data_IF_109720974585
#
_entry.id   IF_109720974585
#
_cell.length_a   1.000
_cell.length_b   1.000
_cell.length_c   1.000
_cell.angle_alpha   90.00
_cell.angle_beta   90.00
_cell.angle_gamma   90.00
#
_symmetry.space_group_name_H-M   'P 1'
#
loop_
_entity.id
_entity.type
_entity.pdbx_description
1 polymer ?
#
# COMPACT_ATOMS: atom_id res chain seq x y z
N UNK A 1 -68.70 36.18 -57.01
CA UNK A 1 -67.86 35.63 -56.48
C UNK A 1 -68.02 34.66 -55.18
N UNK A 2 -68.56 33.32 -55.39
CA UNK A 2 -68.52 32.67 -54.50
C UNK A 2 -67.53 31.71 -53.96
N UNK A 3 -66.92 31.72 -52.48
CA UNK A 3 -65.80 30.82 -52.40
C UNK A 3 -66.28 29.19 -52.25
N UNK A 4 -65.56 28.14 -52.21
CA UNK A 4 -65.51 27.16 -51.47
C UNK A 4 -65.57 27.15 -50.47
N UNK A 5 -66.11 26.92 -49.27
CA UNK A 5 -65.64 26.73 -47.98
C UNK A 5 -65.03 25.58 -47.38
N UNK A 6 -63.76 26.18 -47.25
CA UNK A 6 -62.52 24.63 -46.68
C UNK A 6 -63.00 24.56 -45.11
N UNK A 7 -63.09 23.54 -44.83
CA UNK A 7 -63.11 22.72 -43.44
C UNK A 7 -61.87 21.97 -43.04
N UNK A 8 -61.28 21.98 -41.87
CA UNK A 8 -59.79 21.28 -41.35
C UNK A 8 -60.80 19.42 -41.38
N UNK A 9 -60.96 19.01 -42.59
CA UNK A 9 -61.81 17.66 -42.27
C UNK A 9 -60.18 16.47 -43.44
N UNK A 10 -59.96 15.52 -42.86
CA UNK A 10 -59.13 14.62 -43.68
C UNK A 10 -60.69 13.79 -44.05
N UNK A 11 -60.92 13.74 -45.32
CA UNK A 11 -61.92 12.60 -46.11
C UNK A 11 -61.03 11.26 -46.48
N UNK A 12 -61.27 10.42 -46.18
CA UNK A 12 -60.49 8.94 -46.75
C UNK A 12 -60.93 9.07 -48.56
N UNK A 13 -60.09 8.83 -49.25
CA UNK A 13 -60.04 9.06 -50.71
C UNK A 13 -60.66 10.21 -51.39
N UNK A 14 -60.49 10.88 -52.67
CA UNK A 14 -61.19 11.44 -53.45
C UNK A 14 -61.96 11.13 -54.39
N UNK A 15 -63.32 11.37 -54.17
CA UNK A 15 -64.06 11.01 -54.81
C UNK A 15 -64.12 11.16 -56.39
N UNK A 16 -64.08 9.98 -57.50
CA UNK A 16 -64.03 10.51 -58.84
C UNK A 16 -65.21 10.34 -59.43
N UNK A 17 -65.26 11.58 -60.69
CA UNK A 17 -66.68 11.55 -61.31
C UNK A 17 -67.14 10.23 -61.85
N UNK A 18 -68.11 9.86 -61.76
CA UNK A 18 -68.69 8.81 -62.08
C UNK A 18 -69.53 9.20 -63.50
N UNK A 19 -69.62 8.28 -64.44
CA UNK A 19 -70.20 8.26 -65.99
C UNK A 19 -71.68 8.46 -65.93
N UNK A 20 -72.62 8.00 -64.63
CA UNK A 20 -73.52 7.90 -64.23
C UNK A 20 -74.22 9.84 -63.39
N UNK A 21 -72.83 10.46 -63.00
CA UNK A 21 -73.65 11.68 -62.63
C UNK A 21 -73.77 13.23 -63.05
N UNK A 22 -74.70 13.76 -62.45
CA UNK A 22 -75.07 14.67 -63.18
C UNK A 22 -74.20 15.67 -63.10
N UNK A 23 -74.11 17.02 -64.47
CA UNK A 23 -73.73 17.86 -63.94
C UNK A 23 -74.43 18.90 -62.91
N UNK A 24 -73.92 19.07 -61.66
CA UNK A 24 -74.84 20.00 -60.75
C UNK A 24 -73.83 20.69 -60.20
N UNK A 25 -73.75 21.60 -60.09
CA UNK A 25 -72.69 22.94 -59.26
C UNK A 25 -73.64 23.61 -58.10
N UNK A 26 -72.63 23.98 -57.33
CA UNK A 26 -73.40 25.05 -56.30
C UNK A 26 -72.73 24.44 -54.94
N UNK A 27 -72.93 24.57 -53.76
CA UNK A 27 -72.17 24.78 -52.73
C UNK A 27 -71.86 22.63 -52.05
N UNK A 28 -73.35 22.74 -52.75
CA UNK A 28 -73.60 21.23 -52.27
C UNK A 28 -73.53 19.94 -53.70
N UNK A 29 -73.54 20.65 -54.85
CA UNK A 29 -73.52 19.94 -56.49
C UNK A 29 -72.36 18.51 -56.22
N UNK A 30 -72.85 17.89 -57.27
CA UNK A 30 -71.55 16.39 -57.24
C UNK A 30 -70.15 17.13 -58.08
N UNK A 31 -70.43 17.85 -59.05
CA UNK A 31 -69.00 18.77 -59.32
C UNK A 31 -68.24 18.86 -58.29
N UNK A 32 -68.72 19.96 -57.39
CA UNK A 32 -67.46 20.02 -55.97
C UNK A 32 -67.10 19.42 -55.23
N UNK A 33 -68.02 18.06 -55.08
CA UNK A 33 -67.54 17.14 -54.06
C UNK A 33 -65.79 17.12 -53.87
N UNK A 34 -65.10 16.38 -55.30
CA UNK A 34 -63.67 16.31 -55.19
C UNK A 34 -62.96 17.37 -54.72
N UNK A 35 -63.25 18.93 -55.83
CA UNK A 35 -63.06 20.24 -55.30
C UNK A 35 -62.47 20.48 -53.35
N UNK A 36 -63.79 20.22 -53.00
CA UNK A 36 -64.24 20.22 -51.83
C UNK A 36 -63.41 19.26 -50.63
N UNK A 37 -63.13 17.95 -51.67
CA UNK A 37 -62.68 16.87 -50.09
C UNK A 37 -61.20 17.08 -50.85
N UNK A 38 -60.53 18.00 -52.19
CA UNK A 38 -59.09 18.28 -51.90
C UNK A 38 -58.83 19.31 -51.11
N UNK A 39 -59.28 21.02 -51.12
CA UNK A 39 -59.47 21.81 -50.38
C UNK A 39 -59.50 21.62 -48.82
N UNK A 40 -60.30 20.61 -47.95
CA UNK A 40 -60.33 19.89 -46.92
C UNK A 40 -59.45 19.42 -46.79
N UNK A 41 -58.28 18.65 -47.21
CA UNK A 41 -57.34 18.02 -47.04
C UNK A 41 -56.26 18.96 -47.04
N UNK A 42 -55.93 19.78 -47.95
CA UNK A 42 -55.20 20.96 -47.55
C UNK A 42 -55.19 22.03 -46.16
N UNK A 43 -56.40 22.38 -46.05
CA UNK A 43 -56.76 22.64 -44.84
C UNK A 43 -55.87 22.33 -43.62
N UNK A 44 -56.56 21.16 -43.65
CA UNK A 44 -56.42 19.89 -42.84
C UNK A 44 -54.77 20.00 -42.37
N UNK A 45 -53.65 19.95 -43.15
CA UNK A 45 -52.46 19.52 -43.52
C UNK A 45 -51.78 21.11 -43.06
N UNK A 46 -52.69 22.13 -43.66
CA UNK A 46 -52.16 23.52 -43.38
C UNK A 46 -52.11 23.41 -41.54
N UNK A 47 -53.33 23.12 -41.33
CA UNK A 47 -53.84 23.09 -39.92
C UNK A 47 -52.84 22.82 -38.88
N UNK A 48 -52.49 21.35 -39.19
CA UNK A 48 -51.06 20.20 -38.70
C UNK A 48 -49.68 20.64 -38.68
N UNK A 49 -49.71 21.84 -39.64
CA UNK A 49 -48.24 22.03 -39.81
C UNK A 49 -47.95 23.57 -39.15
N UNK A 50 -49.06 24.10 -39.28
CA UNK A 50 -49.13 25.28 -38.24
C UNK A 50 -49.20 25.17 -36.99
N UNK A 51 -49.57 24.03 -36.34
CA UNK A 51 -49.63 23.64 -34.53
C UNK A 51 -48.41 22.42 -34.80
N UNK A 52 -47.57 21.99 -35.59
CA UNK A 52 -46.72 21.00 -35.06
C UNK A 52 -45.55 22.14 -35.35
N UNK A 53 -45.55 23.92 -36.36
CA UNK A 53 -44.57 24.27 -36.36
C UNK A 53 -44.69 25.28 -34.75
N UNK A 54 -45.94 26.01 -34.64
CA UNK A 54 -46.31 26.30 -33.22
C UNK A 54 -46.15 25.75 -31.75
N UNK A 55 -45.68 24.03 -32.11
CA UNK A 55 -45.29 23.30 -30.78
C UNK A 55 -43.93 23.91 -30.39
N UNK A 56 -43.96 24.04 -29.16
CA UNK A 56 -42.49 24.46 -28.00
C UNK A 56 -41.51 23.07 -28.09
N UNK A 57 -42.10 21.87 -28.38
CA UNK A 57 -41.05 20.53 -28.62
C UNK A 57 -42.37 19.56 -29.83
N UNK A 58 -41.91 19.81 -30.82
CA UNK A 58 -42.44 19.19 -31.77
C UNK A 58 -41.99 17.62 -32.15
N UNK A 59 -41.14 17.40 -31.47
CA UNK A 59 -40.08 15.84 -31.62
C UNK A 59 -39.91 15.52 -30.19
N UNK A 60 -40.74 15.54 -29.27
CA UNK A 60 -40.52 15.24 -27.42
C UNK A 60 -39.57 13.82 -27.25
N UNK A 61 -39.00 13.42 -28.65
CA UNK A 61 -38.13 11.62 -28.75
C UNK A 61 -36.73 12.31 -28.94
N UNK A 62 -36.60 13.50 -29.18
CA UNK A 62 -35.55 14.33 -29.38
C UNK A 62 -35.08 15.08 -27.75
N UNK A 63 -34.01 15.66 -27.86
CA UNK A 63 -32.86 16.63 -26.97
C UNK A 63 -33.92 17.81 -28.13
N UNK A 64 -33.79 18.51 -27.08
CA UNK A 64 -34.10 20.39 -27.60
C UNK A 64 -32.52 20.88 -27.48
N UNK A 65 -32.21 22.25 -28.47
CA UNK A 65 -30.90 22.77 -28.36
C UNK A 65 -31.19 23.64 -26.74
N UNK A 66 -32.29 23.91 -26.29
CA UNK A 66 -31.91 24.27 -24.59
C UNK A 66 -31.28 23.08 -24.02
N UNK A 67 -32.00 21.84 -24.06
CA UNK A 67 -31.08 20.88 -23.02
C UNK A 67 -30.27 20.46 -23.63
N UNK A 68 -29.37 20.43 -24.75
CA UNK A 68 -28.41 19.91 -25.38
C UNK A 68 -27.14 21.21 -24.73
N UNK A 69 -27.85 22.78 -24.43
CA UNK A 69 -27.10 23.85 -24.02
C UNK A 69 -26.71 23.39 -22.62
N UNK A 70 -27.65 22.43 -22.22
CA UNK A 70 -27.61 22.33 -20.62
C UNK A 70 -26.58 21.20 -19.86
N UNK A 71 -25.77 20.37 -21.31
CA UNK A 71 -24.58 19.79 -21.46
C UNK A 71 -23.02 20.25 -21.28
N UNK A 72 -21.75 19.67 -20.80
CA UNK A 72 -20.67 20.60 -21.41
C UNK A 72 -20.63 20.16 -22.93
N UNK A 73 -19.68 20.96 -23.36
CA UNK A 73 -18.71 20.78 -24.83
C UNK A 73 -17.89 20.28 -24.94
N UNK A 74 -18.36 19.85 -25.83
CA UNK A 74 -17.68 18.23 -26.58
C UNK A 74 -15.72 18.53 -26.44
N UNK A 75 -15.60 20.00 -26.54
CA UNK A 75 -14.22 20.73 -27.02
C UNK A 75 -14.24 21.53 -26.10
N UNK A 76 -13.18 20.94 -25.34
CA UNK A 76 -12.36 22.11 -24.07
C UNK A 76 -13.81 22.49 -22.95
N UNK A 77 -14.43 21.52 -22.42
CA UNK A 77 -15.58 22.03 -21.81
C UNK A 77 -15.16 22.70 -20.27
N UNK A 78 -15.42 23.53 -19.79
CA UNK A 78 -15.47 24.25 -18.68
C UNK A 78 -15.92 23.44 -17.59
N UNK A 79 -15.75 23.00 -16.82
CA UNK A 79 -16.16 22.18 -15.70
C UNK A 79 -16.78 23.19 -14.53
N UNK A 80 -17.59 23.50 -13.62
CA UNK A 80 -18.65 24.18 -12.91
C UNK A 80 -19.12 23.64 -11.96
N UNK A 81 -18.84 24.34 -10.37
CA UNK A 81 -19.44 23.23 -9.11
C UNK A 81 -18.51 22.16 -8.60
N UNK A 82 -19.61 21.07 -8.76
CA UNK A 82 -18.80 19.68 -8.12
C UNK A 82 -18.40 18.19 -9.09
N UNK A 83 -17.85 18.51 -10.11
CA UNK A 83 -17.82 17.28 -11.01
C UNK A 83 -17.43 16.15 -10.43
N UNK A 84 -18.23 15.26 -10.71
CA UNK A 84 -18.15 13.94 -10.40
C UNK A 84 -17.73 12.91 -11.60
N UNK A 85 -16.07 12.37 -11.03
CA UNK A 85 -15.69 11.44 -11.87
C UNK A 85 -15.97 10.04 -10.87
N UNK A 86 -15.11 8.93 -12.15
CA UNK A 86 -14.86 7.39 -11.74
C UNK A 86 -13.33 7.86 -10.65
N UNK A 87 -13.59 7.23 -9.71
CA UNK A 87 -11.82 7.33 -9.11
C UNK A 87 -11.28 5.94 -9.78
N UNK A 88 -9.99 6.49 -10.48
CA UNK A 88 -9.13 5.57 -10.70
C UNK A 88 -8.79 4.45 -9.39
N UNK A 89 -7.75 2.93 -10.02
CA UNK A 89 -7.03 2.20 -9.26
C UNK A 89 -6.09 3.15 -8.88
N UNK A 90 -5.42 2.45 -8.00
CA UNK A 90 -4.35 2.86 -7.13
C UNK A 90 -3.18 2.99 -8.49
N UNK A 91 -2.50 3.62 -8.75
CA UNK A 91 -1.15 3.35 -9.80
C UNK A 91 -1.71 3.19 -10.99
N UNK A 92 -3.14 3.97 -11.25
CA UNK A 92 -3.19 4.12 -13.20
C UNK A 92 -2.74 5.41 -13.43
N UNK A 93 -1.92 5.27 -14.57
CA UNK A 93 -1.20 6.21 -15.41
C UNK A 93 -1.72 6.74 -16.29
N UNK A 94 -3.05 6.32 -16.60
CA UNK A 94 -3.54 6.92 -17.85
C UNK A 94 -3.67 8.20 -18.04
N UNK A 95 -4.54 8.68 -19.09
CA UNK A 95 -4.91 10.47 -19.48
C UNK A 95 -6.27 10.66 -18.90
N UNK A 96 -6.37 9.86 -17.96
CA UNK A 96 -7.87 10.46 -17.72
C UNK A 96 -7.98 11.27 -16.59
N UNK A 97 -9.16 12.41 -16.48
CA UNK A 97 -8.95 12.99 -15.18
C UNK A 97 -8.68 12.62 -13.78
N UNK A 98 -8.09 13.57 -13.29
CA UNK A 98 -8.09 12.99 -11.49
C UNK A 98 -9.04 13.16 -10.71
N UNK A 99 -9.42 12.01 -9.91
CA UNK A 99 -10.60 12.43 -9.03
C UNK A 99 -9.37 13.57 -7.76
N UNK A 100 -9.76 14.34 -7.18
CA UNK A 100 -9.53 14.35 -5.66
C UNK A 100 -9.30 13.27 -4.56
N UNK A 101 -9.96 12.35 -4.73
CA UNK A 101 -9.40 11.32 -4.00
C UNK A 101 -8.38 10.47 -4.52
N UNK A 102 -7.96 10.39 -5.85
CA UNK A 102 -6.91 9.97 -6.47
C UNK A 102 -5.77 10.81 -6.13
N UNK A 103 -5.64 11.54 -6.53
CA UNK A 103 -4.29 12.93 -5.67
C UNK A 103 -4.18 12.81 -4.77
N UNK A 104 -5.50 12.97 -3.57
CA UNK A 104 -5.26 12.56 -2.24
C UNK A 104 -4.27 11.49 -2.01
N UNK A 105 -4.50 10.22 -2.30
CA UNK A 105 -3.94 8.98 -2.57
C UNK A 105 -2.27 9.12 -3.04
N UNK A 106 -2.53 9.76 -3.97
CA UNK A 106 -1.01 10.21 -4.78
C UNK A 106 0.02 11.11 -3.91
N UNK A 107 -0.60 12.07 -3.36
CA UNK A 107 0.84 12.86 -2.14
C UNK A 107 0.75 12.16 -1.35
N UNK A 108 1.26 11.17 -0.67
CA UNK A 108 1.50 10.15 -0.81
C UNK A 108 1.09 10.16 1.10
N UNK A 109 -0.42 10.25 0.74
CA UNK A 109 -1.75 10.12 2.47
C UNK A 109 -2.13 9.00 2.49
N UNK A 110 -1.81 8.01 3.40
CA UNK A 110 -2.66 6.76 3.73
C UNK A 110 -3.70 6.78 3.50
N UNK A 111 -4.61 5.93 2.68
CA UNK A 111 -5.96 6.04 2.50
C UNK A 111 -7.32 6.07 3.70
N UNK A 112 -6.56 5.32 4.53
CA UNK A 112 -6.95 5.39 6.34
C UNK A 112 -6.22 4.70 7.31
N UNK A 113 -6.26 5.34 8.38
CA UNK A 113 -5.30 4.63 9.59
C UNK A 113 -6.56 3.43 10.02
N UNK A 114 -6.37 2.06 10.39
CA UNK A 114 -7.46 1.50 10.88
C UNK A 114 -6.31 0.54 12.31
N UNK A 115 -7.49 0.06 13.20
CA UNK A 115 -6.69 -1.02 14.18
C UNK A 115 -6.80 -2.41 13.80
N UNK A 116 -5.54 -3.11 14.11
CA UNK A 116 -6.02 -4.56 13.35
C UNK A 116 -7.10 -5.24 14.64
N UNK A 117 -6.97 -6.29 14.08
CA UNK A 117 -7.54 -7.41 15.11
C UNK A 117 -7.31 -8.08 15.78
N UNK A 118 -7.61 -8.79 17.26
CA UNK A 118 -6.62 -9.48 17.67
C UNK A 118 -6.47 -11.03 17.19
N UNK A 119 -5.44 -11.70 16.95
CA UNK A 119 -5.27 -12.85 16.34
C UNK A 119 -4.47 -13.13 14.99
N UNK A 120 -4.86 -13.37 14.29
CA UNK A 120 -4.43 -13.72 12.71
C UNK A 120 -5.75 -12.77 11.75
N UNK A 121 -4.49 -11.78 11.16
CA UNK A 121 -5.11 -11.04 9.62
C UNK A 121 -4.65 -11.34 8.64
N UNK A 122 -4.95 -11.84 7.73
CA UNK A 122 -4.83 -12.09 6.58
C UNK A 122 -4.95 -10.88 5.37
N UNK A 123 -3.83 -10.60 5.23
CA UNK A 123 -4.08 -8.83 4.48
C UNK A 123 -4.23 -9.10 2.91
N UNK A 124 -5.30 -8.21 2.57
CA UNK A 124 -5.48 -8.01 0.85
C UNK A 124 -5.25 -7.26 0.49
N UNK A 125 -5.31 -7.07 -1.21
CA UNK A 125 -4.70 -5.98 -2.09
C UNK A 125 -5.63 -4.78 -1.53
N UNK A 126 -6.99 -4.66 -1.10
CA UNK A 126 -7.62 -3.46 -0.58
C UNK A 126 -6.92 -2.55 0.80
N UNK A 127 -5.61 -3.66 1.31
CA UNK A 127 -5.00 -2.87 2.50
C UNK A 127 -4.17 -1.98 2.42
N UNK A 128 -3.01 -1.72 0.98
CA UNK A 128 -2.59 -1.18 0.43
C UNK A 128 -2.64 0.15 0.15
N UNK A 129 -1.86 1.57 1.10
CA UNK A 129 -2.28 2.21 1.65
C UNK A 129 -2.66 2.71 2.46
N UNK A 130 -3.26 1.54 3.42
CA UNK A 130 -3.22 1.81 4.38
C UNK A 130 -2.31 1.82 5.68
N UNK A 131 -2.63 2.53 6.80
CA UNK A 131 -1.60 2.84 7.98
C UNK A 131 -2.29 1.64 9.33
N UNK A 132 -1.85 0.63 9.64
CA UNK A 132 -2.34 -0.20 10.59
C UNK A 132 -1.69 0.26 12.05
N UNK A 133 -2.33 0.31 12.88
CA UNK A 133 -2.16 0.30 14.37
C UNK A 133 -2.38 -0.79 15.48
N UNK A 134 -1.29 -1.68 16.06
CA UNK A 134 -1.58 -2.56 16.95
C UNK A 134 -1.66 -2.32 18.16
N UNK A 135 -3.61 -1.86 18.47
CA UNK A 135 -3.65 -1.37 19.92
C UNK A 135 -4.63 -3.12 20.74
N UNK A 136 -4.41 -4.08 20.28
CA UNK A 136 -5.13 -4.84 20.91
C UNK A 136 -4.54 -5.67 22.21
N UNK A 137 -5.28 -6.18 23.29
CA UNK A 137 -4.94 -6.35 24.72
C UNK A 137 -3.95 -8.43 24.64
N UNK A 138 -3.40 -8.20 23.22
CA UNK A 138 -2.94 -9.83 22.84
C UNK A 138 -1.92 -9.52 21.59
N UNK A 139 -0.97 -10.55 21.42
CA UNK A 139 -0.40 -10.64 19.91
C UNK A 139 -1.23 -10.43 19.13
N UNK A 140 -0.66 -10.44 17.69
CA UNK A 140 -1.35 -10.50 16.76
C UNK A 140 -0.31 -10.74 15.67
N UNK A 141 -0.66 -11.61 14.11
CA UNK A 141 0.02 -11.52 13.11
C UNK A 141 -0.33 -11.28 12.13
N UNK A 142 0.38 -10.20 11.14
CA UNK A 142 -0.76 -9.85 9.88
C UNK A 142 -0.04 -10.57 9.11
N UNK A 143 -0.38 -11.27 7.94
CA UNK A 143 0.03 -12.00 6.83
C UNK A 143 -0.10 -10.84 5.68
N UNK A 144 0.97 -10.28 5.05
CA UNK A 144 1.20 -9.23 3.79
C UNK A 144 0.00 -10.09 2.93
N UNK A 145 -0.46 -9.09 1.83
CA UNK A 145 -0.94 -9.46 0.98
C UNK A 145 -0.04 -10.35 -0.19
N UNK A 146 -0.43 -11.20 -0.92
CA UNK A 146 0.44 -11.36 -1.92
C UNK A 146 1.41 -10.40 -2.89
N UNK A 147 2.34 -10.20 -3.72
CA UNK A 147 3.30 -9.19 -4.18
C UNK A 147 2.21 -9.28 -5.85
N UNK A 148 2.70 -10.47 -6.12
CA UNK A 148 2.04 -10.69 -7.59
C UNK A 148 0.64 -9.71 -8.13
N UNK A 149 0.23 -9.37 -7.87
CA UNK A 149 -1.44 -8.19 -8.05
C UNK A 149 -1.05 -6.78 -7.93
N UNK A 150 0.21 -6.64 -6.86
CA UNK A 150 0.92 -5.34 -6.62
C UNK A 150 1.89 -4.69 -7.74
N UNK A 151 1.54 -3.52 -7.92
CA UNK A 151 2.26 -2.51 -9.01
C UNK A 151 3.43 -1.83 -7.86
N UNK A 152 4.60 -1.58 -8.59
CA UNK A 152 5.81 -1.00 -8.08
C UNK A 152 5.54 0.13 -6.94
N UNK A 153 5.48 0.60 -5.68
CA UNK A 153 5.69 1.40 -5.12
C UNK A 153 4.25 1.38 -4.24
N UNK A 154 3.81 -0.02 -4.49
CA UNK A 154 2.58 -0.49 -3.57
C UNK A 154 3.03 -0.13 -2.07
N UNK A 155 2.71 0.47 -1.07
CA UNK A 155 3.21 0.24 0.56
C UNK A 155 2.18 0.75 1.47
N UNK A 156 2.61 0.12 2.78
CA UNK A 156 1.44 -0.37 4.19
C UNK A 156 1.90 0.01 5.27
N UNK A 157 1.35 0.59 5.97
CA UNK A 157 2.08 1.19 7.63
C UNK A 157 2.00 0.15 8.26
N UNK A 158 2.48 -0.29 9.68
CA UNK A 158 2.26 -0.29 11.00
C UNK A 158 3.00 0.09 12.19
N UNK A 159 1.98 0.38 12.98
CA UNK A 159 2.18 0.46 14.45
C UNK A 159 2.02 -0.17 15.68
N UNK A 160 3.03 -0.48 16.32
CA UNK A 160 2.48 -1.05 17.50
C UNK A 160 2.32 -0.01 18.48
N UNK A 161 1.13 0.34 18.86
CA UNK A 161 1.03 1.10 20.47
C UNK A 161 0.77 -0.06 21.56
N UNK A 162 0.14 -1.34 21.76
CA UNK A 162 0.11 -1.87 22.30
C UNK A 162 1.13 -2.52 23.05
N UNK A 163 1.48 -3.26 24.31
CA UNK A 163 2.32 -4.03 25.01
C UNK A 163 2.35 -5.65 24.73
N UNK A 164 1.71 -5.69 23.55
CA UNK A 164 1.86 -7.08 23.04
C UNK A 164 2.90 -6.93 21.24
N UNK A 165 3.66 -8.17 20.82
CA UNK A 165 4.42 -8.23 19.43
C UNK A 165 3.27 -8.27 18.56
N UNK A 166 3.80 -7.60 17.64
CA UNK A 166 2.48 -7.74 16.34
C UNK A 166 3.81 -8.47 15.37
N UNK A 167 3.66 -9.57 14.51
CA UNK A 167 4.05 -10.23 13.77
C UNK A 167 3.79 -10.11 12.47
N UNK A 168 4.60 -9.83 11.47
CA UNK A 168 4.44 -9.28 10.54
C UNK A 168 4.70 -10.74 9.57
N UNK A 169 3.81 -11.38 8.71
CA UNK A 169 4.18 -12.54 7.94
C UNK A 169 4.35 -12.35 6.12
N UNK A 170 5.38 -12.62 5.95
CA UNK A 170 5.08 -12.83 4.16
C UNK A 170 4.19 -14.02 3.63
N UNK A 171 3.89 -13.80 2.68
CA UNK A 171 2.86 -14.49 1.68
C UNK A 171 3.46 -15.45 0.74
N UNK A 172 3.19 -16.72 1.18
CA UNK A 172 4.07 -17.80 -0.11
C UNK A 172 5.45 -17.91 -0.06
N UNK A 173 6.05 -17.57 -1.03
CA UNK A 173 7.66 -16.85 -1.34
C UNK A 173 7.79 -15.34 -1.29
N UNK A 174 7.09 -14.81 -0.91
CA UNK A 174 7.58 -13.42 -0.96
C UNK A 174 8.68 -13.25 0.65
N UNK A 175 9.60 -11.64 0.38
CA UNK A 175 10.69 -11.82 1.43
C UNK A 175 10.48 -10.52 1.83
N UNK A 176 10.34 -9.94 3.38
CA UNK A 176 10.90 -8.86 4.02
C UNK A 176 12.40 -8.35 3.61
N UNK A 177 12.79 -7.33 2.83
CA UNK A 177 14.03 -6.80 2.92
C UNK A 177 14.26 -6.14 3.67
N UNK A 178 14.84 -6.21 4.91
CA UNK A 178 15.63 -5.12 5.94
C UNK A 178 16.87 -5.09 6.27
N UNK A 179 17.47 -3.81 5.83
CA UNK A 179 18.51 -3.60 5.98
C UNK A 179 19.52 -4.54 5.19
N UNK A 180 19.40 -5.16 4.17
CA UNK A 180 20.38 -5.72 3.38
C UNK A 180 20.41 -7.31 3.94
N UNK A 181 19.08 -8.07 4.56
CA UNK A 181 18.76 -9.23 5.42
C UNK A 181 17.59 -9.45 4.13
N UNK A 182 17.44 -10.82 4.27
CA UNK A 182 15.89 -11.35 3.87
C UNK A 182 15.35 -11.88 5.00
N UNK A 183 14.19 -11.50 5.06
CA UNK A 183 13.22 -12.06 6.32
C UNK A 183 12.16 -12.84 5.76
N UNK A 184 11.35 -13.73 6.31
CA UNK A 184 9.79 -14.28 5.68
C UNK A 184 9.05 -13.84 6.87
N UNK A 185 9.38 -13.14 7.94
CA UNK A 185 8.43 -12.90 8.97
C UNK A 185 9.12 -11.64 10.14
N UNK A 186 8.82 -10.46 10.08
CA UNK A 186 9.71 -9.52 11.24
C UNK A 186 7.92 -9.32 12.14
N UNK A 187 9.13 -9.23 13.51
CA UNK A 187 8.23 -8.89 14.70
C UNK A 187 8.58 -7.46 14.83
N UNK A 188 7.48 -6.53 15.39
CA UNK A 188 7.62 -5.26 16.14
C UNK A 188 7.53 -5.39 17.62
N UNK A 189 7.92 -4.90 18.04
CA UNK A 189 7.75 -4.91 19.64
C UNK A 189 7.10 -3.34 19.86
N UNK A 190 6.75 -3.07 21.36
CA UNK A 190 6.08 -1.95 21.98
C UNK A 190 7.08 -0.69 21.13
N UNK A 191 5.63 0.05 21.16
CA UNK A 191 6.39 1.37 20.12
C UNK A 191 6.74 1.56 18.90
N UNK A 192 7.14 -0.16 18.10
CA UNK A 192 8.01 0.06 16.81
C UNK A 192 6.85 0.42 15.92
N UNK A 193 7.47 1.28 14.69
CA UNK A 193 6.73 1.14 13.29
C UNK A 193 7.44 0.17 12.48
N UNK A 194 6.84 -0.48 11.07
CA UNK A 194 7.69 -0.36 9.85
C UNK A 194 6.62 0.33 8.68
N UNK A 195 7.05 0.52 7.92
CA UNK A 195 6.47 0.87 6.48
C UNK A 195 7.20 -0.23 5.60
N UNK A 196 6.52 -0.83 4.90
CA UNK A 196 6.85 -1.52 3.66
C UNK A 196 6.25 -1.51 2.70
N UNK A 197 7.44 -1.58 1.42
CA UNK A 197 6.79 -0.96 -0.14
C UNK A 197 7.53 -2.49 -1.01
N UNK A 198 6.38 -2.24 -2.03
CA UNK A 198 6.53 -3.23 -2.55
C UNK A 198 7.43 -2.98 -3.95
N UNK A 199 9.02 -2.77 -4.05
CA UNK A 199 9.33 -2.31 -5.05
C UNK A 199 9.25 -3.01 -6.37
N UNK A 200 9.15 -4.24 -6.30
CA UNK A 200 8.96 -5.60 -7.10
C UNK A 200 8.22 -6.87 -7.01
N UNK A 201 7.73 -7.48 -7.71
CA UNK A 201 7.16 -9.27 -6.86
C UNK A 201 8.61 -9.88 -6.43
N UNK A 202 7.51 -10.35 -5.20
CA UNK A 202 8.30 -10.96 -4.48
C UNK A 202 9.28 -10.35 -2.92
N UNK A 203 8.84 -9.07 -3.43
CA UNK A 203 9.43 -8.21 -1.93
C UNK A 203 8.83 -7.14 -1.27
N UNK A 204 9.49 -6.67 -0.31
CA UNK A 204 8.78 -5.91 0.55
C UNK A 204 9.70 -5.17 1.33
N UNK A 205 10.09 -3.79 0.72
CA UNK A 205 11.11 -2.81 1.64
C UNK A 205 10.86 -2.71 2.71
N UNK A 206 11.59 -3.09 3.88
CA UNK A 206 11.09 -2.68 5.14
C UNK A 206 11.75 -1.44 5.56
N UNK A 207 11.07 -0.28 6.10
CA UNK A 207 11.88 0.85 6.93
C UNK A 207 10.99 0.99 8.05
N UNK A 208 11.71 1.82 8.98
CA UNK A 208 11.16 1.95 10.30
C UNK A 208 11.95 1.51 11.80
N UNK A 209 11.80 1.72 12.99
CA UNK A 209 12.24 1.32 13.73
C UNK A 209 12.00 -0.52 13.93
N UNK A 210 11.50 -1.11 13.37
CA UNK A 210 11.23 -2.52 13.74
C UNK A 210 12.66 -2.89 13.21
N UNK A 211 13.38 -2.30 11.59
CA UNK A 211 14.23 -3.35 11.10
C UNK A 211 15.65 -2.68 11.58
N UNK A 212 15.83 -1.78 12.49
CA UNK A 212 17.06 -1.09 12.56
C UNK A 212 18.35 -1.89 13.27
N UNK A 213 17.36 -3.06 14.41
CA UNK A 213 18.36 -4.10 14.23
C UNK A 213 19.15 -5.09 13.45
N UNK A 214 18.30 -4.87 12.39
CA UNK A 214 18.88 -5.87 11.22
C UNK A 214 19.77 -5.21 10.48
N UNK A 215 20.21 -3.86 10.79
CA UNK A 215 21.41 -3.03 10.10
C UNK A 215 22.73 -3.49 10.45
N UNK A 216 23.50 -3.52 9.64
CA UNK A 216 24.87 -3.95 10.25
C UNK A 216 26.19 -2.62 10.88
N UNK A 217 25.32 -2.17 11.74
CA UNK A 217 25.66 -1.46 12.73
C UNK A 217 25.54 -2.21 14.08
N UNK A 218 24.60 -2.72 14.00
CA UNK A 218 23.67 -3.26 15.06
C UNK A 218 23.66 -5.00 14.93
N UNK A 219 24.67 -5.19 14.04
CA UNK A 219 25.42 -6.89 14.07
C UNK A 219 25.87 -7.05 15.43
N UNK A 220 25.32 -8.39 15.94
CA UNK A 220 25.46 -9.68 17.30
C UNK A 220 25.59 -10.72 16.66
N UNK A 221 25.79 -11.46 17.71
CA UNK A 221 26.31 -13.09 17.71
C UNK A 221 25.91 -12.94 19.05
N UNK A 222 25.08 -13.80 19.65
CA UNK A 222 24.48 -14.05 20.73
C UNK A 222 25.11 -15.30 21.06
N UNK A 223 25.81 -15.63 20.62
CA UNK A 223 26.63 -17.16 21.36
C UNK A 223 27.17 -17.30 22.81
N UNK A 224 27.70 -18.34 23.60
CA UNK A 224 28.66 -18.41 24.63
C UNK A 224 29.53 -17.81 24.39
N UNK A 225 30.15 -17.24 23.19
CA UNK A 225 31.02 -16.44 23.04
C UNK A 225 30.72 -15.79 21.59
N UNK A 226 30.17 -14.58 22.39
CA UNK A 226 29.51 -13.77 21.87
C UNK A 226 29.86 -11.86 21.24
N UNK A 227 29.04 -11.47 20.31
CA UNK A 227 29.80 -9.81 20.19
C UNK A 227 28.36 -9.21 19.99
N UNK A 228 27.98 -7.98 20.45
CA UNK A 228 27.18 -7.17 19.99
C UNK A 228 27.82 -5.41 19.51
N UNK A 229 27.61 -5.00 18.15
CA UNK A 229 28.01 -3.89 17.97
C UNK A 229 26.53 -2.72 18.43
N UNK A 230 27.19 -1.01 18.47
CA UNK A 230 26.92 -0.80 18.90
C UNK A 230 26.80 0.97 17.15
N UNK A 231 25.83 1.56 17.62
CA UNK A 231 25.60 2.12 16.01
C UNK A 231 26.45 3.50 16.45
N UNK A 232 27.58 3.55 17.47
CA UNK A 232 28.66 4.66 17.92
C UNK A 232 29.67 3.91 16.94
N UNK A 233 30.03 2.60 16.86
CA UNK A 233 31.53 2.17 16.40
C UNK A 233 32.04 1.12 17.36
N UNK A 234 31.09 1.76 18.59
CA UNK A 234 31.80 0.75 19.63
C UNK A 234 31.06 -1.00 20.01
N UNK A 235 32.11 -1.79 20.03
CA UNK A 235 31.50 -3.48 19.99
C UNK A 235 31.82 -3.83 21.40
N UNK A 236 30.77 -4.79 22.12
CA UNK A 236 31.41 -5.69 23.52
C UNK A 236 31.37 -6.46 23.11
N UNK A 237 32.35 -7.45 23.54
CA UNK A 237 32.42 -8.79 23.02
C UNK A 237 32.56 -9.76 24.33
N UNK A 238 32.07 -11.25 24.17
CA UNK A 238 31.89 -11.33 25.51
C UNK A 238 32.33 -13.05 25.01
N UNK A 239 33.01 -14.36 26.52
CA UNK A 239 33.02 -15.57 26.10
C UNK A 239 33.94 -15.89 27.36
N UNK A 240 34.22 -17.09 27.30
CA UNK A 240 34.63 -18.32 28.14
C UNK A 240 35.76 -18.75 27.19
N UNK A 241 37.03 -18.34 27.94
CA UNK A 241 38.45 -19.50 27.83
C UNK A 241 38.94 -20.28 28.95
N UNK A 242 40.08 -20.95 28.74
CA UNK A 242 39.88 -21.66 29.93
C UNK A 242 41.89 -21.49 29.24
N UNK A 243 42.57 -21.98 31.10
CA UNK A 243 43.79 -21.35 31.13
C UNK A 243 44.11 -23.22 31.98
N UNK A 244 45.32 -23.76 31.54
CA UNK A 244 45.87 -25.17 31.98
C UNK A 244 47.18 -24.79 32.61
N UNK A 245 46.65 -25.22 34.05
CA UNK A 245 48.25 -25.17 35.21
C UNK A 245 48.79 -26.76 34.84
N UNK A 246 50.24 -26.93 34.49
CA UNK A 246 50.58 -27.89 34.21
C UNK A 246 51.96 -27.61 35.48
N UNK A 247 52.51 -27.22 36.10
CA UNK A 247 53.71 -27.14 36.71
C UNK A 247 53.53 -26.37 38.22
N UNK A 248 54.48 -26.25 39.25
CA UNK A 248 54.41 -25.92 40.21
C UNK A 248 55.60 -25.14 40.77
N UNK A 249 55.77 -23.79 40.92
CA UNK A 249 54.66 -22.49 41.17
C UNK A 249 53.92 -22.43 39.89
N UNK A 250 52.52 -22.19 40.26
CA UNK A 250 52.19 -22.35 38.99
C UNK A 250 51.49 -21.07 38.20
N UNK A 251 52.14 -20.33 37.29
CA UNK A 251 51.55 -19.42 36.51
C UNK A 251 51.32 -20.31 35.17
N UNK A 252 50.55 -19.80 34.35
CA UNK A 252 49.95 -19.92 33.68
C UNK A 252 49.47 -18.94 32.50
N UNK A 253 49.70 -19.11 30.99
CA UNK A 253 49.06 -18.23 30.14
C UNK A 253 48.24 -18.64 29.01
N UNK A 254 47.00 -17.90 28.84
CA UNK A 254 46.28 -18.02 27.53
C UNK A 254 46.37 -17.26 26.47
N UNK A 255 46.40 -17.54 25.22
CA UNK A 255 45.58 -16.67 24.21
C UNK A 255 44.49 -17.15 24.13
N UNK A 256 43.53 -15.94 24.17
CA UNK A 256 42.29 -15.50 23.87
C UNK A 256 42.05 -15.01 22.20
N UNK A 257 41.17 -15.69 21.40
CA UNK A 257 40.32 -14.88 20.37
C UNK A 257 39.53 -14.38 20.19
N UNK A 258 38.98 -12.95 20.25
CA UNK A 258 37.62 -12.50 19.83
C UNK A 258 36.89 -13.27 19.07
N UNK A 259 35.46 -13.29 19.33
CA UNK A 259 34.72 -13.57 18.52
C UNK A 259 34.37 -12.70 17.05
N UNK A 260 35.11 -11.37 17.23
CA UNK A 260 34.86 -10.71 15.98
C UNK A 260 36.76 -9.92 16.15
N UNK A 261 37.25 -9.58 15.33
CA UNK A 261 38.62 -8.39 15.41
C UNK A 261 38.05 -7.08 15.40
N UNK A 262 38.44 -6.18 16.76
CA UNK A 262 38.24 -5.02 16.77
C UNK A 262 38.68 -4.21 15.55
N UNK A 263 38.30 -3.26 14.99
CA UNK A 263 38.46 -2.86 13.51
C UNK A 263 39.89 -2.01 13.82
N UNK A 264 39.94 -0.81 14.86
CA UNK A 264 41.04 -0.16 15.67
C UNK A 264 41.62 -0.55 17.30
N UNK A 265 41.27 -1.68 17.27
CA UNK A 265 41.42 -2.85 18.21
C UNK A 265 40.84 -2.26 19.79
N UNK A 266 41.10 -3.15 20.41
CA UNK A 266 40.39 -3.32 21.95
C UNK A 266 40.91 -2.32 22.96
N UNK A 267 39.76 -1.74 23.52
CA UNK A 267 40.31 -0.49 24.61
C UNK A 267 40.11 -1.21 25.65
N UNK A 268 39.77 -2.06 26.17
CA UNK A 268 39.94 -2.74 27.66
C UNK A 268 39.21 -4.18 27.33
N UNK A 269 39.64 -5.30 28.76
CA UNK A 269 39.08 -6.60 28.56
C UNK A 269 39.41 -6.54 30.10
N UNK A 270 37.94 -7.11 30.59
CA UNK A 270 37.97 -7.72 31.89
C UNK A 270 38.07 -9.00 32.08
N UNK A 271 38.47 -9.96 33.06
CA UNK A 271 37.95 -11.58 32.99
C UNK A 271 37.99 -11.80 34.53
N UNK A 272 37.09 -12.62 34.65
CA UNK A 272 36.53 -12.96 36.05
C UNK A 272 36.88 -14.46 36.17
N UNK A 273 37.16 -15.32 37.52
CA UNK A 273 36.94 -16.73 37.53
C UNK A 273 35.58 -17.10 37.60
N UNK A 274 35.69 -18.05 37.18
CA UNK A 274 34.32 -19.43 37.20
C UNK A 274 34.59 -20.10 38.58
N UNK A 275 35.71 -20.28 39.20
CA UNK A 275 36.19 -20.58 40.42
C UNK A 275 35.42 -20.52 41.43
N UNK A 276 34.58 -21.80 42.29
CA UNK A 276 34.63 -21.62 43.36
C UNK A 276 35.02 -21.46 44.65
N UNK A 277 36.29 -21.46 44.01
CA UNK A 277 37.66 -21.59 45.02
C UNK A 277 38.79 -20.33 44.63
N UNK A 278 38.28 -18.69 45.02
CA UNK A 278 38.79 -18.06 44.48
C UNK A 278 40.17 -17.49 44.86
N UNK A 279 40.73 -18.21 46.28
CA UNK A 279 42.07 -18.60 46.66
C UNK A 279 42.93 -19.17 45.83
N UNK A 280 42.75 -19.90 45.48
CA UNK A 280 43.32 -21.45 44.46
C UNK A 280 43.11 -20.57 42.92
N UNK A 281 42.69 -20.04 42.78
CA UNK A 281 42.43 -19.13 40.94
C UNK A 281 41.88 -17.91 40.89
N UNK A 282 42.59 -17.05 41.84
CA UNK A 282 42.09 -15.93 41.52
C UNK A 282 42.22 -14.86 39.90
N UNK A 283 41.16 -14.00 39.89
CA UNK A 283 41.02 -13.32 38.22
C UNK A 283 41.95 -12.98 37.65
N UNK A 284 42.23 -13.32 36.53
CA UNK A 284 43.75 -12.99 35.62
C UNK A 284 43.78 -12.04 35.47
N UNK A 285 45.42 -11.76 35.28
CA UNK A 285 45.81 -10.41 34.39
C UNK A 285 45.76 -10.23 33.10
N UNK A 286 45.14 -9.39 32.22
CA UNK A 286 44.90 -9.50 30.98
C UNK A 286 45.68 -8.36 30.30
N UNK A 287 46.45 -8.84 29.10
CA UNK A 287 47.43 -7.85 28.06
C UNK A 287 46.82 -7.88 26.92
N UNK A 288 46.47 -7.03 26.12
CA UNK A 288 45.85 -6.91 24.87
C UNK A 288 46.84 -6.63 23.77
N UNK A 289 46.80 -8.03 23.27
CA UNK A 289 47.82 -8.35 22.32
C UNK A 289 47.93 -7.87 20.90
N UNK A 290 46.48 -7.82 20.58
CA UNK A 290 46.21 -7.24 19.05
C UNK A 290 44.81 -7.19 19.06
N UNK A 291 44.19 -6.41 17.78
CA UNK A 291 43.19 -6.69 17.52
C UNK A 291 42.04 -7.59 17.54
N UNK A 292 42.60 -9.00 17.11
CA UNK A 292 42.04 -10.27 17.08
C UNK A 292 42.08 -11.02 18.44
N UNK A 293 42.86 -10.59 20.00
CA UNK A 293 43.64 -11.63 20.85
C UNK A 293 43.58 -10.34 21.97
N UNK A 294 44.06 -11.33 23.21
CA UNK A 294 44.13 -10.94 24.33
C UNK A 294 44.52 -12.13 24.82
N UNK A 295 45.97 -11.69 25.59
CA UNK A 295 46.66 -13.15 26.24
C UNK A 295 46.46 -12.77 28.24
N UNK A 296 45.80 -13.48 28.79
CA UNK A 296 45.49 -13.96 30.13
C UNK A 296 46.16 -14.63 30.70
N UNK A 297 47.08 -13.51 31.76
CA UNK A 297 48.34 -14.75 32.78
C UNK A 297 47.37 -14.85 34.34
N UNK A 298 47.51 -16.28 34.37
CA UNK A 298 46.56 -16.69 35.76
C UNK A 298 47.88 -16.99 36.68
N UNK A 299 47.46 -17.28 38.00
CA UNK A 299 48.38 -17.99 39.21
C UNK A 299 47.22 -18.66 39.57
N UNK A 300 47.33 -20.10 39.75
CA UNK A 300 46.66 -21.14 40.16
C UNK A 300 47.60 -21.84 41.54
N UNK A 301 47.01 -22.48 42.48
CA UNK A 301 47.67 -22.80 43.88
C UNK A 301 47.60 -24.02 43.82
N UNK A 302 46.95 -25.06 42.89
CA UNK A 302 47.00 -26.23 42.57
C UNK A 302 46.93 -26.97 41.11
N UNK A 303 47.61 -27.87 40.36
CA UNK A 303 47.50 -28.46 39.16
C UNK A 303 46.14 -28.61 38.24
N UNK A 304 45.80 -27.71 37.71
CA UNK A 304 44.19 -27.81 37.26
C UNK A 304 44.04 -27.64 35.84
N UNK A 305 43.33 -28.57 34.76
CA UNK A 305 43.38 -28.51 33.36
C UNK A 305 42.03 -28.17 33.21
N UNK A 306 41.96 -26.79 32.49
CA UNK A 306 40.27 -26.49 31.91
C UNK A 306 39.75 -25.64 33.04
N UNK A 307 40.79 -24.74 34.20
CA UNK A 307 40.17 -24.10 34.43
C UNK A 307 39.73 -22.70 34.24
N UNK A 308 38.27 -22.47 33.84
CA UNK A 308 37.60 -21.31 32.98
C UNK A 308 37.50 -20.13 33.50
N UNK A 309 37.08 -19.17 32.76
CA UNK A 309 37.33 -17.84 32.07
C UNK A 309 36.62 -17.12 32.02
N UNK A 310 35.51 -16.31 32.40
CA UNK A 310 34.19 -15.49 31.58
C UNK A 310 35.61 -13.98 31.15
N UNK A 311 35.04 -13.36 30.16
CA UNK A 311 35.65 -12.20 29.89
C UNK A 311 34.88 -11.14 29.45
N UNK A 312 35.04 -9.71 28.99
CA UNK A 312 34.12 -9.02 28.53
C UNK A 312 35.44 -7.54 27.83
N UNK A 313 35.08 -7.59 26.91
CA UNK A 313 35.75 -7.05 26.50
C UNK A 313 35.17 -6.31 25.13
N UNK A 314 35.59 -4.46 25.53
CA UNK A 314 35.15 -3.09 24.57
C UNK A 314 35.92 -2.69 24.13
N UNK A 315 35.76 -2.48 22.43
CA UNK A 315 36.73 -1.83 21.55
C UNK A 315 35.96 -1.05 20.19
N UNK A 316 36.86 -0.73 19.63
CA UNK A 316 36.25 -0.18 17.81
C UNK A 316 37.20 -0.76 17.22
#
# INVERSE_FOLDING_TARGET
MTDLVESSTWTPGIRQFETSDPVEGGPDGIDNVPLRQLANRTRFLKDRQEAHEGAVDPYPQYATKADLAQKAPIESPAFTGAPKGTTPGQFDSSTRLATTAFVQRALGSFQMSASLPVGTTNGSVADIGKYFTQQGAAAATYALPSTTELPSGAAIGFKVTSNFPLTIQCNGGDVISANGQTLSSLTLGTGDDVMLVCPQRGFWFASGSAVVGQSSKFAASLNSNGYQKLPSGLIIQWGLFQINFSSTPQTASGVVTYPLAFPNGALSVTATSLSSTPSAYPAPSVVLTSASQFTAYAYGAVNNVGQSYYYTAIGR
#
